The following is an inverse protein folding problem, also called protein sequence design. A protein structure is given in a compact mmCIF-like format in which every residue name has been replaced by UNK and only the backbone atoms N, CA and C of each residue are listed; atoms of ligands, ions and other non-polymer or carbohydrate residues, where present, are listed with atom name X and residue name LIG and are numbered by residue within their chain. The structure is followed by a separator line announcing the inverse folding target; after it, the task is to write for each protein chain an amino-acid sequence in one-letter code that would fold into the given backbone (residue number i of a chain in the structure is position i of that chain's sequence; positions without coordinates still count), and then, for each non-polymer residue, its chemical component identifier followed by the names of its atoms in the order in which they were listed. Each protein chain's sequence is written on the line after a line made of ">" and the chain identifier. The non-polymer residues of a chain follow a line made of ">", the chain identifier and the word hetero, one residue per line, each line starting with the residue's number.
data_IF_221877507055
#
_entry.id   IF_221877507055
#
_cell.length_a   1.000
_cell.length_b   1.000
_cell.length_c   1.000
_cell.angle_alpha   90.00
_cell.angle_beta   90.00
_cell.angle_gamma   90.00
#
_symmetry.space_group_name_H-M   'P 1'
#
loop_
_entity.id
_entity.type
_entity.pdbx_description
1 polymer ?
#
# COMPACT_ATOMS: atom_id res chain seq x y z
N UNK A 1 16.41 -8.60 -11.07
CA UNK A 1 17.95 -8.30 -10.04
C UNK A 1 18.41 -6.78 -10.50
N UNK A 2 18.92 -6.05 -11.76
CA UNK A 2 19.15 -4.76 -11.47
C UNK A 2 17.96 -4.03 -11.24
N UNK A 3 17.18 -4.17 -11.63
CA UNK A 3 15.71 -3.57 -11.63
C UNK A 3 15.09 -3.40 -10.14
N UNK A 4 14.79 -4.39 -9.54
CA UNK A 4 14.90 -4.83 -8.48
C UNK A 4 15.51 -4.55 -7.06
N UNK A 5 16.76 -4.52 -7.47
CA UNK A 5 17.84 -3.73 -6.42
C UNK A 5 17.51 -1.96 -6.64
N UNK A 6 17.38 -1.35 -7.97
CA UNK A 6 16.92 0.10 -8.01
C UNK A 6 15.42 -0.01 -7.07
N UNK A 7 14.25 -0.68 -7.24
CA UNK A 7 12.99 -0.47 -6.75
C UNK A 7 13.63 -0.61 -4.75
N UNK A 8 13.65 -1.21 -4.61
CA UNK A 8 14.72 -1.89 -3.25
C UNK A 8 15.19 -0.65 -2.67
N UNK A 9 16.10 0.48 -3.74
CA UNK A 9 16.83 1.14 -3.11
C UNK A 9 15.23 2.87 -2.76
N UNK A 10 15.02 2.85 -4.00
CA UNK A 10 14.07 4.01 -4.06
C UNK A 10 12.66 3.34 -3.03
N UNK A 11 11.98 2.61 -3.16
CA UNK A 11 11.18 1.98 -1.57
C UNK A 11 11.70 2.39 -0.49
N UNK A 12 12.84 1.80 0.41
CA UNK A 12 13.48 2.48 1.66
C UNK A 12 13.83 3.34 1.37
N UNK A 13 14.60 4.41 0.62
CA UNK A 13 14.89 5.62 0.93
C UNK A 13 13.72 6.80 0.48
N UNK A 14 12.90 6.58 -0.15
CA UNK A 14 11.49 7.37 -0.58
C UNK A 14 10.71 7.35 0.58
N UNK A 15 10.54 6.54 0.95
CA UNK A 15 9.27 5.94 2.56
C UNK A 15 10.02 6.42 3.70
N UNK A 16 11.42 6.49 3.66
CA UNK A 16 12.44 7.15 5.01
C UNK A 16 11.78 8.77 4.88
N UNK A 17 12.15 9.38 3.85
CA UNK A 17 11.40 10.92 3.36
C UNK A 17 10.47 10.83 3.99
N UNK A 18 9.24 10.07 3.56
CA UNK A 18 8.17 10.40 4.12
C UNK A 18 8.14 10.22 5.84
N UNK A 19 8.54 9.23 6.67
CA UNK A 19 8.37 9.27 7.79
C UNK A 19 9.40 10.73 8.32
N UNK A 20 10.41 10.63 7.90
CA UNK A 20 11.17 11.83 8.33
C UNK A 20 10.48 12.59 8.35
N UNK A 21 9.59 13.46 7.03
CA UNK A 21 8.41 14.25 7.04
C UNK A 21 7.64 14.82 7.67
N UNK A 22 7.13 13.53 7.89
CA UNK A 22 5.79 13.45 9.26
C UNK A 22 6.69 13.96 10.62
N UNK A 23 7.61 13.09 10.67
CA UNK A 23 8.26 13.45 11.99
C UNK A 23 8.69 14.98 12.40
N UNK A 24 9.68 15.67 11.16
CA UNK A 24 10.09 17.21 11.51
C UNK A 24 8.86 18.17 11.71
N UNK A 25 7.54 17.89 10.56
CA UNK A 25 6.72 18.85 10.22
C UNK A 25 5.42 18.68 10.98
N UNK A 26 5.60 19.54 11.89
CA UNK A 26 3.81 19.72 12.56
C UNK A 26 2.49 19.47 12.17
N UNK A 27 2.67 20.31 10.79
CA UNK A 27 1.37 20.33 10.26
C UNK A 27 1.32 19.26 9.09
N UNK A 28 2.14 17.60 9.30
CA UNK A 28 1.64 16.41 8.86
C UNK A 28 1.27 15.88 10.04
N UNK A 29 1.55 16.02 11.08
CA UNK A 29 0.86 15.54 12.23
C UNK A 29 -0.55 15.17 12.07
N UNK A 30 -0.87 14.67 11.18
CA UNK A 30 -2.33 14.07 11.34
C UNK A 30 -3.00 12.64 11.24
N UNK A 31 -4.19 12.47 11.95
CA UNK A 31 -4.69 11.12 12.13
C UNK A 31 -4.46 10.26 10.20
N UNK A 32 -4.62 10.62 9.36
CA UNK A 32 -4.67 10.43 8.34
C UNK A 32 -3.35 10.11 7.75
N UNK A 33 -2.27 10.80 7.96
CA UNK A 33 -0.80 10.75 7.82
C UNK A 33 -0.28 9.45 8.78
N UNK A 34 -0.93 9.21 10.13
CA UNK A 34 0.04 8.11 10.26
C UNK A 34 -0.61 6.86 9.86
N UNK A 35 -1.71 6.63 9.28
CA UNK A 35 -1.65 5.69 8.27
C UNK A 35 -0.77 5.67 7.03
N UNK A 36 -0.39 6.64 6.65
CA UNK A 36 0.63 6.63 5.29
C UNK A 36 1.85 6.69 5.75
N UNK A 37 2.38 6.44 7.11
CA UNK A 37 3.26 6.32 8.35
C UNK A 37 3.35 4.88 8.46
N UNK A 38 2.39 4.11 8.50
CA UNK A 38 1.78 2.82 8.77
C UNK A 38 2.13 2.29 7.07
N UNK A 39 1.72 2.74 5.89
CA UNK A 39 1.78 2.74 4.68
C UNK A 39 3.64 2.24 4.45
N UNK A 40 4.29 3.92 4.52
CA UNK A 40 5.25 3.90 4.46
C UNK A 40 6.77 3.32 5.38
N UNK A 41 5.89 2.54 5.98
CA UNK A 41 6.81 1.99 7.28
C UNK A 41 6.71 -0.05 6.06
N UNK A 42 5.86 -0.20 5.95
CA UNK A 42 5.43 -1.62 5.60
C UNK A 42 6.16 -1.37 4.20
N UNK A 43 6.55 -0.56 3.13
CA UNK A 43 6.92 -0.25 2.06
C UNK A 43 8.84 -0.11 2.11
N UNK A 44 9.00 0.60 3.67
CA UNK A 44 10.26 0.14 3.98
C UNK A 44 10.98 -1.28 3.87
N UNK A 45 9.81 -1.88 4.57
CA UNK A 45 10.37 -3.38 4.97
C UNK A 45 9.93 -4.17 3.71
N UNK A 46 9.16 -3.94 3.01
CA UNK A 46 9.62 -4.05 1.72
C UNK A 46 10.46 -4.04 0.81
N UNK A 47 11.32 -2.63 0.77
CA UNK A 47 12.80 -2.50 0.14
C UNK A 47 13.41 -3.02 0.43
N UNK A 48 13.66 -3.24 2.06
CA UNK A 48 14.75 -3.55 2.99
C UNK A 48 15.25 -5.00 3.03
N UNK A 49 13.67 -5.74 3.15
CA UNK A 49 13.72 -7.31 3.79
C UNK A 49 13.18 -8.19 2.18
N UNK A 50 11.86 -7.64 2.19
CA UNK A 50 11.31 -8.51 1.31
C UNK A 50 11.19 -8.57 -0.28
N UNK A 51 12.28 -7.54 -0.54
CA UNK A 51 12.94 -8.07 -1.99
C UNK A 51 13.79 -8.33 -2.02
N UNK A 52 14.65 -8.23 -1.00
CA UNK A 52 16.07 -9.15 -1.14
C UNK A 52 15.59 -10.91 -0.83
N UNK A 53 14.99 -10.88 0.06
CA UNK A 53 14.81 -12.11 -0.03
C UNK A 53 13.83 -12.97 -1.27
N UNK A 54 13.08 -12.52 -1.80
CA UNK A 54 12.22 -12.49 -3.43
C UNK A 54 13.67 -12.96 -4.48
N UNK A 55 14.29 -12.14 -4.32
CA UNK A 55 15.74 -11.88 -4.97
C UNK A 55 16.76 -13.75 -4.66
N UNK A 56 16.64 -13.72 -3.41
CA UNK A 56 17.39 -15.13 -3.02
C UNK A 56 16.40 -16.02 -3.31
N UNK A 57 15.00 -16.22 -2.81
CA UNK A 57 14.11 -17.30 -3.37
C UNK A 57 13.84 -17.22 -5.18
N UNK A 58 14.35 -16.59 -6.01
CA UNK A 58 14.27 -16.34 -6.99
C UNK A 58 15.39 -17.08 -7.69
N UNK A 59 16.81 -17.48 -7.45
CA UNK A 59 17.52 -18.20 -7.76
C UNK A 59 17.96 -18.89 -6.86
N UNK A 60 16.93 -19.61 -6.08
CA UNK A 60 16.56 -20.91 -5.49
C UNK A 60 17.19 -20.86 -3.99
N UNK A 61 17.36 -20.30 -3.22
CA UNK A 61 18.05 -20.21 -2.09
C UNK A 61 16.85 -19.58 -1.26
N UNK A 62 16.97 -20.58 0.71
CA UNK A 62 18.40 -21.19 0.55
C UNK A 62 17.91 -22.69 0.50
N UNK A 63 19.13 -23.19 -0.19
CA UNK A 63 19.03 -24.96 -0.37
C UNK A 63 18.54 -25.83 0.82
N UNK A 64 17.57 -26.82 1.22
CA UNK A 64 17.78 -27.52 2.19
C UNK A 64 17.08 -27.14 3.15
N UNK A 65 16.86 -25.77 3.29
CA UNK A 65 16.12 -25.73 4.59
C UNK A 65 14.25 -24.89 4.11
N UNK A 66 13.80 -25.80 4.06
CA UNK A 66 12.05 -25.36 3.68
C UNK A 66 11.49 -24.45 4.93
N UNK A 67 11.82 -24.68 6.17
CA UNK A 67 11.71 -23.55 7.18
C UNK A 67 12.04 -21.79 6.80
N UNK A 68 12.92 -21.98 6.25
CA UNK A 68 13.60 -20.31 6.18
C UNK A 68 13.09 -19.80 4.94
N UNK A 69 13.09 -20.82 3.51
CA UNK A 69 12.48 -20.71 2.70
C UNK A 69 10.83 -19.92 2.95
N UNK A 70 10.18 -20.70 3.48
CA UNK A 70 9.02 -20.34 3.92
C UNK A 70 9.09 -19.08 4.70
N UNK A 71 9.60 -18.62 5.57
CA UNK A 71 9.87 -17.90 6.50
C UNK A 71 9.88 -16.37 5.68
N UNK A 72 11.33 -16.48 4.22
CA UNK A 72 11.34 -15.58 3.48
C UNK A 72 10.39 -15.35 2.73
N UNK A 73 9.49 -16.23 2.29
CA UNK A 73 8.17 -16.22 1.67
C UNK A 73 7.17 -15.40 2.26
N UNK A 74 6.93 -15.88 3.35
CA UNK A 74 5.83 -15.53 4.53
C UNK A 74 6.09 -13.77 4.76
N UNK A 75 7.04 -13.52 5.03
CA UNK A 75 7.45 -11.94 4.91
C UNK A 75 7.50 -11.05 3.89
N UNK A 76 7.46 -11.51 2.64
CA UNK A 76 6.75 -10.84 1.88
C UNK A 76 5.37 -10.65 1.59
N UNK A 77 4.54 -11.54 1.88
CA UNK A 77 3.05 -11.85 1.86
C UNK A 77 2.94 -10.91 3.27
N UNK A 78 3.56 -11.15 4.05
CA UNK A 78 2.81 -10.10 5.64
C UNK A 78 2.90 -8.76 5.02
N UNK A 79 4.50 -8.10 4.58
CA UNK A 79 4.06 -6.94 4.49
C UNK A 79 3.61 -6.06 3.05
N UNK A 80 3.22 -6.88 1.79
CA UNK A 80 2.41 -6.82 1.35
C UNK A 80 0.84 -6.74 2.16
N UNK A 81 0.29 -7.39 2.56
CA UNK A 81 -0.90 -7.48 3.27
C UNK A 81 -1.02 -6.30 4.33
N UNK A 82 0.11 -5.68 4.88
CA UNK A 82 0.02 -4.63 5.99
C UNK A 82 -0.51 -3.15 5.10
N UNK A 83 0.45 -3.23 3.81
CA UNK A 83 0.26 -2.09 2.70
C UNK A 83 -1.07 -2.07 2.20
N UNK A 84 -1.67 -3.11 2.05
CA UNK A 84 -3.32 -3.38 1.64
C UNK A 84 -4.52 -2.53 3.01
N UNK A 85 -4.13 -3.45 3.90
CA UNK A 85 -4.22 -3.10 4.96
C UNK A 85 -4.57 -1.39 5.48
N UNK A 86 -3.02 -1.01 5.16
CA UNK A 86 -2.87 0.33 5.11
C UNK A 86 -3.99 1.51 4.15
N UNK A 87 -3.75 0.90 3.33
CA UNK A 87 -4.59 1.59 2.11
C UNK A 87 -6.22 1.57 2.54
N UNK A 88 -6.96 0.37 3.65
CA UNK A 88 -7.73 0.40 3.61
C UNK A 88 -8.50 1.22 4.70
N UNK A 89 -7.57 0.82 5.69
CA UNK A 89 -7.38 2.22 6.72
C UNK A 89 -7.92 3.72 6.62
N UNK A 90 -6.98 3.83 5.49
CA UNK A 90 -7.06 5.17 5.03
C UNK A 90 -8.24 5.64 3.80
N UNK A 91 -9.02 4.71 3.83
CA UNK A 91 -10.09 4.46 2.53
C UNK A 91 -11.18 5.34 3.76
N UNK A 92 -11.47 3.98 4.93
CA UNK A 92 -12.35 4.44 5.69
C UNK A 92 -12.19 5.58 6.58
N UNK A 93 -11.21 5.97 6.73
CA UNK A 93 -10.93 7.18 7.49
C UNK A 93 -11.20 8.48 6.82
N UNK A 94 -11.04 8.25 5.57
CA UNK A 94 -11.73 9.07 4.23
C UNK A 94 -13.08 9.41 4.64
N UNK A 95 -13.76 7.84 4.23
CA UNK A 95 -15.11 7.67 4.06
C UNK A 95 -15.70 8.56 5.24
N UNK A 96 -15.31 8.21 6.41
CA UNK A 96 -15.86 9.16 7.95
C UNK A 96 -15.61 10.01 7.68
N UNK A 97 -14.81 11.09 7.22
CA UNK A 97 -14.27 12.54 7.50
C UNK A 97 -15.35 13.12 6.12
N UNK A 98 -15.02 12.54 5.10
CA UNK A 98 -16.68 12.83 4.06
C UNK A 98 -18.18 12.92 4.17
N UNK A 99 -18.12 11.73 4.58
CA UNK A 99 -19.73 11.36 4.52
C UNK A 99 -20.78 11.10 5.82
N UNK A 100 -19.44 11.12 7.11
CA UNK A 100 -20.28 10.78 8.33
C UNK A 100 -19.00 12.18 9.50
N UNK A 101 -19.34 13.33 9.15
CA UNK A 101 -18.23 14.11 9.91
C UNK A 101 -18.41 14.53 11.60
N UNK A 102 -19.62 13.83 11.61
CA UNK A 102 -20.01 14.17 13.45
C UNK A 102 -19.73 12.59 13.90
N UNK A 103 -19.56 11.41 13.18
CA UNK A 103 -18.81 10.39 13.73
C UNK A 103 -17.09 10.13 13.72
N UNK A 104 -16.68 11.18 13.04
CA UNK A 104 -15.60 11.51 12.27
C UNK A 104 -14.88 11.95 13.73
N UNK A 105 -15.35 13.00 14.53
CA UNK A 105 -14.85 13.90 15.58
C UNK A 105 -14.78 12.60 17.38
N UNK A 106 -15.64 11.87 17.05
CA UNK A 106 -15.93 11.01 17.75
C UNK A 106 -14.82 9.92 17.60
N UNK A 107 -14.65 8.94 16.41
CA UNK A 107 -14.41 7.76 16.35
C UNK A 107 -12.71 8.10 15.65
N UNK A 108 -12.07 9.19 15.24
CA UNK A 108 -10.74 9.76 14.33
C UNK A 108 -9.80 10.01 15.35
N UNK A 109 -9.35 9.31 16.47
CA UNK A 109 -8.58 9.50 17.48
C UNK A 109 -7.18 9.37 17.07
N UNK A 110 -6.05 9.82 17.30
CA UNK A 110 -4.70 9.64 17.33
C UNK A 110 -4.21 8.16 17.79
N UNK A 111 -4.99 7.74 19.41
CA UNK A 111 -5.45 6.44 19.95
C UNK A 111 -6.02 5.03 19.35
N UNK A 112 -7.10 5.83 18.81
CA UNK A 112 -7.80 5.26 17.82
C UNK A 112 -7.19 4.50 16.61
N UNK A 113 -6.23 5.70 15.68
CA UNK A 113 -5.50 5.02 14.70
C UNK A 113 -4.36 4.12 14.78
N UNK A 114 -3.75 4.54 16.52
CA UNK A 114 -2.58 3.24 16.44
C UNK A 114 -3.23 2.20 16.80
N UNK A 115 -4.25 2.10 17.99
CA UNK A 115 -5.11 0.30 17.46
C UNK A 115 -5.23 -0.26 16.43
N UNK A 116 -6.33 1.03 15.34
CA UNK A 116 -6.01 0.06 14.18
C UNK A 116 -4.71 -0.24 13.23
N UNK A 117 -3.69 0.32 13.52
CA UNK A 117 -2.80 0.41 12.70
C UNK A 117 -2.08 -1.21 13.41
N UNK A 118 -2.03 -1.26 14.66
CA UNK A 118 -1.51 -2.65 15.46
C UNK A 118 -2.18 -3.55 14.91
N UNK A 119 -3.65 -3.65 15.10
CA UNK A 119 -4.49 -4.54 14.29
C UNK A 119 -4.47 -5.33 12.91
N UNK A 120 -4.15 -3.95 12.42
CA UNK A 120 -4.21 -4.22 11.06
C UNK A 120 -2.49 -5.15 10.51
N UNK A 121 -1.43 -4.55 11.78
CA UNK A 121 -0.23 -5.54 11.49
C UNK A 121 -0.42 -6.98 12.38
N UNK A 122 -1.18 -6.80 13.04
CA UNK A 122 -1.01 -8.52 14.02
C UNK A 122 -2.37 -8.88 12.62
N UNK A 123 -3.37 -8.68 11.86
CA UNK A 123 -3.73 -9.44 10.90
C UNK A 123 -3.33 -9.35 9.71
N UNK A 124 -1.90 -8.82 9.17
CA UNK A 124 -1.54 -9.17 8.40
C UNK A 124 -0.15 -10.44 8.25
N UNK A 125 0.78 -10.34 9.85
CA UNK A 125 1.71 -10.86 10.53
C UNK A 125 0.74 -12.57 10.22
N UNK A 126 -0.29 -12.63 10.70
CA UNK A 126 -1.15 -13.88 10.70
C UNK A 126 -1.74 -14.74 9.41
N UNK A 127 -1.94 -13.29 8.26
CA UNK A 127 -2.15 -13.99 7.09
C UNK A 127 -0.69 -14.56 6.47
N UNK A 128 0.36 -13.88 6.81
CA UNK A 128 1.64 -14.19 6.27
C UNK A 128 2.36 -15.67 6.73
N UNK A 129 1.91 -15.88 7.98
CA UNK A 129 2.68 -17.00 8.34
C UNK A 129 1.36 -18.16 8.17
N UNK A 130 0.44 -17.99 7.32
CA UNK A 130 0.20 -19.32 7.16
C UNK A 130 0.71 -20.35 6.71
N UNK A 131 1.59 -19.98 5.52
CA UNK A 131 2.51 -21.15 4.62
C UNK A 131 3.38 -21.64 6.42
N UNK A 132 3.55 -20.93 6.56
CA UNK A 132 4.59 -21.86 7.54
C UNK A 132 4.12 -22.25 8.92
N UNK A 133 2.26 -22.09 9.00
CA UNK A 133 1.54 -22.83 10.03
C UNK A 133 1.17 -24.23 9.30
N UNK A 134 1.75 -24.53 8.17
CA UNK A 134 1.47 -26.14 7.21
C UNK A 134 0.08 -25.81 6.05
N UNK A 135 0.30 -24.55 5.55
CA UNK A 135 -0.29 -24.22 4.57
C UNK A 135 0.38 -24.34 3.35
N UNK A 136 1.64 -24.95 2.85
CA UNK A 136 2.65 -24.91 1.84
C UNK A 136 2.20 -26.81 1.38
N UNK A 137 3.43 -26.65 0.18
CA UNK A 137 3.45 -27.87 -0.69
C UNK A 137 5.08 -28.23 0.05
N UNK A 138 5.11 -29.62 0.09
CA UNK A 138 5.84 -30.46 0.08
C UNK A 138 7.25 -30.09 -0.95
N UNK A 139 8.33 -29.47 -1.32
CA UNK A 139 9.30 -29.08 -1.90
C UNK A 139 9.95 -30.63 -2.57
N UNK A 140 9.89 -30.56 -4.00
CA UNK A 140 10.85 -32.04 -4.57
C UNK A 140 12.16 -32.02 -3.93
N UNK A 141 12.82 -33.11 -4.14
CA UNK A 141 13.65 -33.70 -3.73
C UNK A 141 15.17 -32.67 -3.95
N UNK A 142 15.12 -31.94 -4.82
CA UNK A 142 15.73 -30.83 -5.36
C UNK A 142 16.55 -29.75 -4.46
N UNK A 143 15.68 -29.24 -3.16
CA UNK A 143 16.22 -28.81 -2.41
C UNK A 143 16.07 -27.20 -2.58
N UNK A 144 15.67 -26.84 -3.52
CA UNK A 144 15.77 -25.32 -3.74
C UNK A 144 14.49 -24.58 -3.61
N UNK A 145 14.43 -23.57 -3.41
CA UNK A 145 13.43 -22.48 -2.30
C UNK A 145 12.94 -21.46 -3.34
N UNK A 146 11.62 -22.22 -4.23
CA UNK A 146 10.82 -21.42 -5.60
C UNK A 146 9.62 -21.16 -4.94
N UNK A 147 9.25 -20.15 -5.37
CA UNK A 147 8.15 -19.89 -4.68
C UNK A 147 6.53 -20.67 -5.47
N UNK A 148 6.83 -21.11 -6.85
CA UNK A 148 5.91 -22.04 -7.61
C UNK A 148 6.07 -23.52 -6.62
N UNK A 149 7.31 -23.55 -5.99
CA UNK A 149 7.30 -25.28 -5.64
C UNK A 149 6.97 -25.58 -4.35
N UNK A 150 7.21 -24.40 -3.42
CA UNK A 150 6.89 -24.46 -2.20
C UNK A 150 5.80 -23.93 -1.59
N UNK A 151 5.11 -22.75 -2.22
CA UNK A 151 3.82 -22.00 -1.89
C UNK A 151 2.85 -22.87 -2.22
N UNK A 152 1.78 -23.13 -1.66
CA UNK A 152 0.26 -23.58 -2.23
C UNK A 152 -0.65 -22.75 -2.98
N UNK A 153 -0.46 -23.01 -4.53
CA UNK A 153 -1.56 -21.95 -5.27
C UNK A 153 -3.21 -21.58 -4.89
N UNK A 154 -3.76 -22.87 -4.09
CA UNK A 154 -4.88 -22.64 -3.23
C UNK A 154 -4.90 -21.93 -2.41
N UNK A 155 -4.24 -21.46 -1.45
CA UNK A 155 -3.32 -20.75 -0.25
C UNK A 155 -3.52 -18.95 -1.03
N UNK A 156 -2.94 -18.97 -2.32
CA UNK A 156 -2.41 -18.12 -3.03
C UNK A 156 -3.71 -17.86 -3.38
N UNK A 157 -4.23 -18.23 -4.15
CA UNK A 157 -5.54 -17.65 -5.13
C UNK A 157 -6.73 -17.44 -4.07
N UNK A 158 -7.17 -18.70 -3.47
CA UNK A 158 -8.70 -18.05 -3.03
C UNK A 158 -8.38 -18.01 -1.64
N UNK A 159 -7.43 -17.81 -0.81
CA UNK A 159 -7.61 -17.41 0.42
C UNK A 159 -6.97 -15.88 0.41
N UNK A 160 -4.91 -15.36 -0.11
CA UNK A 160 -4.66 -14.31 0.05
C UNK A 160 -5.09 -13.63 -1.07
N UNK A 161 -5.68 -13.81 -2.55
CA UNK A 161 -5.87 -12.99 -3.66
C UNK A 161 -7.22 -12.60 -3.27
N UNK A 162 -8.21 -13.70 -3.48
CA UNK A 162 -9.48 -13.43 -3.42
C UNK A 162 -10.18 -12.75 -2.08
N UNK A 163 -10.06 -12.89 -0.63
CA UNK A 163 -10.21 -13.08 0.57
C UNK A 163 -9.43 -11.85 0.89
N UNK A 164 -8.06 -11.63 0.96
CA UNK A 164 -7.62 -10.87 1.62
C UNK A 164 -6.92 -8.96 0.97
N UNK A 165 -7.01 -9.45 -0.45
CA UNK A 165 -6.24 -8.66 -1.85
C UNK A 165 -7.82 -7.68 -2.26
N UNK A 166 -8.29 -8.84 -2.89
CA UNK A 166 -9.35 -8.41 -3.73
C UNK A 166 -10.57 -7.87 -3.10
N UNK A 167 -11.44 -8.29 -2.56
CA UNK A 167 -12.31 -8.10 -1.62
C UNK A 167 -11.95 -6.92 -0.89
N UNK A 168 -10.85 -6.47 -0.13
CA UNK A 168 -10.74 -4.98 0.59
C UNK A 168 -10.16 -4.02 -0.63
N UNK A 169 -10.09 -4.88 -1.56
CA UNK A 169 -9.91 -3.36 -2.56
C UNK A 169 -11.33 -3.11 -3.37
N UNK A 170 -12.14 -4.30 -3.56
CA UNK A 170 -13.35 -3.79 -3.93
C UNK A 170 -14.12 -2.71 -3.13
N UNK A 171 -13.85 -3.20 -1.76
CA UNK A 171 -14.32 -2.40 -0.84
C UNK A 171 -13.63 -0.84 -1.07
N UNK A 172 -12.61 -0.47 -1.35
CA UNK A 172 -12.01 0.70 -1.47
C UNK A 172 -12.65 1.41 -2.33
N UNK A 173 -12.73 0.35 -3.26
CA UNK A 173 -13.63 1.31 -4.77
C UNK A 173 -14.81 2.06 -4.51
N UNK A 174 -15.64 0.91 -4.27
CA UNK A 174 -17.38 1.17 -3.42
C UNK A 174 -16.99 2.83 -2.45
N UNK A 175 -16.06 3.19 -1.68
CA UNK A 175 -16.11 4.16 -0.60
C UNK A 175 -15.86 5.15 -1.61
N UNK A 176 -14.57 5.13 -2.36
CA UNK A 176 -14.08 6.05 -3.38
C UNK A 176 -15.36 6.38 -4.25
N UNK A 177 -16.12 5.66 -4.62
CA UNK A 177 -16.95 5.52 -5.59
C UNK A 177 -17.84 6.56 -5.03
N UNK A 178 -18.68 6.30 -3.65
CA UNK A 178 -19.38 6.61 -2.57
C UNK A 178 -18.79 8.42 -2.69
N UNK A 179 -17.65 8.69 -2.20
CA UNK A 179 -17.31 9.81 -1.72
C UNK A 179 -17.23 10.35 -3.15
N UNK A 180 -16.89 10.50 -4.60
CA UNK A 180 -16.94 11.01 -5.24
C UNK A 180 -18.45 11.69 -6.21
N UNK A 181 -19.34 10.36 -5.83
CA UNK A 181 -20.77 10.85 -5.98
C UNK A 181 -21.14 11.80 -5.36
N UNK A 182 -20.92 11.75 -3.77
CA UNK A 182 -21.57 12.45 -2.72
C UNK A 182 -20.76 13.92 -2.94
N UNK A 183 -19.56 13.99 -2.89
CA UNK A 183 -18.97 15.48 -3.47
C UNK A 183 -19.58 15.79 -4.60
N UNK A 184 -19.54 15.56 -5.57
CA UNK A 184 -20.54 15.52 -6.82
C UNK A 184 -21.77 16.12 -6.66
N UNK A 185 -22.92 15.75 -6.12
CA UNK A 185 -23.43 15.99 -5.85
C UNK A 185 -24.12 17.38 -4.48
N UNK A 186 -22.76 17.49 -3.50
CA UNK A 186 -22.86 18.59 -2.74
C UNK A 186 -22.27 19.59 -3.58
N UNK A 187 -21.01 20.05 -4.40
CA UNK A 187 -20.90 20.74 -5.26
C UNK A 187 -21.86 21.35 -5.98
N UNK A 188 -22.41 20.33 -6.91
CA UNK A 188 -24.13 21.38 -7.76
C UNK A 188 -24.92 21.42 -6.93
N UNK A 189 -25.21 21.46 -5.69
CA UNK A 189 -26.31 21.68 -5.09
C UNK A 189 -25.88 22.98 -4.30
N UNK A 190 -24.39 23.61 -3.97
CA UNK A 190 -23.69 24.93 -4.27
C UNK A 190 -23.84 25.93 -5.09
N UNK A 191 -23.77 25.14 -6.25
CA UNK A 191 -23.89 26.05 -7.55
C UNK A 191 -25.25 26.37 -8.02
N UNK A 192 -26.12 25.92 -7.31
CA UNK A 192 -27.48 26.09 -7.86
C UNK A 192 -28.86 27.06 -7.03
N UNK A 193 -28.15 27.42 -5.72
CA UNK A 193 -28.62 28.32 -4.73
C UNK A 193 -28.23 29.89 -5.28
N UNK A 194 -29.24 30.44 -5.92
CA UNK A 194 -29.42 31.67 -5.67
C UNK A 194 -28.09 32.68 -5.01
N UNK A 195 -28.02 33.79 -5.59
CA UNK A 195 -26.24 34.69 -5.41
C UNK A 195 -26.86 35.51 -3.60
N UNK A 196 -27.37 35.22 -2.61
CA UNK A 196 -27.57 36.01 -1.40
C UNK A 196 -27.35 35.25 -0.22
N UNK A 197 -26.59 34.55 -0.36
CA UNK A 197 -25.38 34.02 0.97
C UNK A 197 -23.66 33.61 0.63
N UNK A 198 -23.02 34.59 -0.17
CA UNK A 198 -22.15 33.88 -0.87
C UNK A 198 -21.13 33.57 0.39
N UNK A 199 -20.95 33.98 1.45
CA UNK A 199 -19.91 34.10 2.00
C UNK A 199 -19.76 32.61 2.37
N UNK A 200 -20.58 32.32 3.19
CA UNK A 200 -21.01 30.22 3.96
C UNK A 200 -21.43 29.56 2.84
N UNK A 201 -21.28 30.08 1.39
CA UNK A 201 -21.67 28.88 0.26
C UNK A 201 -20.32 28.84 -0.17
N UNK A 202 -18.95 29.93 -0.23
CA UNK A 202 -17.72 30.21 -0.38
C UNK A 202 -17.00 28.93 0.44
N UNK A 203 -17.17 29.35 1.57
CA UNK A 203 -16.64 28.45 3.12
C UNK A 203 -17.01 26.83 3.18
N UNK A 204 -18.28 26.77 2.76
CA UNK A 204 -18.77 25.22 2.22
C UNK A 204 -17.61 24.65 0.91
N UNK A 205 -18.51 24.96 -0.09
CA UNK A 205 -17.17 24.86 -1.33
C UNK A 205 -16.12 24.59 -0.88
N UNK A 206 -15.37 25.92 -0.30
CA UNK A 206 -13.50 25.55 0.39
C UNK A 206 -13.40 24.64 1.21
N UNK A 207 -14.12 23.95 1.79
CA UNK A 207 -13.68 22.98 2.63
C UNK A 207 -14.32 21.73 1.85
N UNK A 208 -15.21 21.41 1.33
CA UNK A 208 -15.60 20.24 0.06
C UNK A 208 -14.18 19.74 -0.59
N UNK A 209 -13.56 21.61 -1.31
CA UNK A 209 -12.60 21.09 -2.53
C UNK A 209 -11.02 20.69 -1.63
N UNK A 210 -10.74 21.22 -0.49
CA UNK A 210 -10.09 20.51 1.04
C UNK A 210 -10.28 19.01 1.11
N UNK A 211 -11.21 18.76 1.35
CA UNK A 211 -11.49 17.31 1.57
C UNK A 211 -10.79 16.06 0.31
N UNK A 212 -11.58 16.96 -1.02
CA UNK A 212 -11.13 15.70 -2.07
C UNK A 212 -9.74 16.30 -2.29
N UNK A 213 -8.87 17.17 -2.43
CA UNK A 213 -7.55 17.33 -2.68
C UNK A 213 -6.53 16.30 -1.33
N UNK A 214 -7.42 16.17 -0.26
CA UNK A 214 -6.80 14.92 0.38
C UNK A 214 -7.23 13.25 -0.15
N UNK A 215 -8.28 13.38 -0.36
CA UNK A 215 -8.37 11.74 -1.10
C UNK A 215 -7.97 11.29 -2.24
N UNK A 216 -7.95 12.40 -3.13
CA UNK A 216 -7.20 12.32 -4.69
C UNK A 216 -6.10 11.55 -4.52
N UNK A 217 -4.88 11.95 -3.54
CA UNK A 217 -4.07 11.33 -3.97
C UNK A 217 -4.15 9.83 -3.24
N UNK A 218 -4.70 9.69 -2.29
CA UNK A 218 -4.93 8.07 -1.82
C UNK A 218 -5.80 7.07 -2.61
N UNK A 219 -6.43 7.92 -3.64
CA UNK A 219 -7.18 7.43 -4.60
C UNK A 219 -6.19 6.84 -5.59
N UNK A 220 -5.67 7.45 -5.82
CA UNK A 220 -4.16 7.49 -6.91
C UNK A 220 -3.10 6.25 -6.27
N UNK A 221 -3.02 6.48 -4.82
CA UNK A 221 -2.32 4.99 -5.06
C UNK A 221 -3.14 3.79 -4.69
N UNK A 222 -4.22 3.60 -4.58
CA UNK A 222 -4.96 2.82 -4.70
C UNK A 222 -5.21 2.00 -6.05
N UNK A 223 -5.15 3.38 -7.21
CA UNK A 223 -5.37 2.79 -8.35
C UNK A 223 -3.96 2.26 -8.80
N UNK A 224 -3.06 2.55 -8.49
CA UNK A 224 -1.83 2.22 -9.05
C UNK A 224 -1.34 1.18 -8.16
N UNK A 225 -1.47 0.60 -6.62
CA UNK A 225 -1.70 -0.98 -6.30
C UNK A 225 -2.13 -1.56 -7.10
N UNK A 226 -3.69 -1.37 -7.47
CA UNK A 226 -4.37 -2.11 -8.38
C UNK A 226 -3.81 -2.78 -10.08
N UNK A 227 -2.89 -1.45 -10.60
CA UNK A 227 -2.20 -1.75 -11.64
C UNK A 227 -0.97 -2.86 -11.08
N UNK A 228 -0.62 -2.67 -10.61
CA UNK A 228 1.18 -3.03 -10.01
C UNK A 228 0.95 -4.72 -9.74
N UNK A 229 -0.36 -4.73 -8.86
CA UNK A 229 -0.48 -6.11 -8.30
C UNK A 229 -1.52 -7.56 -9.10
N UNK A 230 -2.57 -6.92 -9.19
CA UNK A 230 -3.45 -7.54 -10.55
C UNK A 230 -2.85 -8.52 -11.71
N UNK A 231 -1.55 -8.01 -12.40
CA UNK A 231 -1.30 -8.86 -13.62
C UNK A 231 -0.94 -9.88 -12.83
N UNK A 232 0.22 -10.08 -11.62
CA UNK A 232 0.75 -11.27 -10.76
C UNK A 232 -0.19 -12.05 -10.49
N UNK A 233 -1.57 -11.87 -9.56
CA UNK A 233 -2.75 -12.35 -8.91
C UNK A 233 -3.28 -13.51 -10.23
N UNK A 234 -3.45 -12.30 -11.61
CA UNK A 234 -4.07 -13.26 -12.43
C UNK A 234 -3.11 -14.20 -13.17
N UNK A 235 -1.55 -14.40 -12.81
CA UNK A 235 -0.66 -15.55 -13.32
C UNK A 235 -0.62 -16.54 -12.38
N UNK A 236 -0.88 -15.86 -11.22
CA UNK A 236 -0.97 -17.17 -9.80
C UNK A 236 -2.41 -18.17 -10.75
N UNK A 237 -3.30 -17.07 -10.66
CA UNK A 237 -4.90 -18.13 -11.18
C UNK A 237 -4.54 -18.78 -11.99
N UNK A 238 -3.71 -18.42 -13.14
CA UNK A 238 -3.43 -18.89 -14.74
C UNK A 238 -2.53 -20.66 -14.28
N UNK A 239 -1.53 -20.05 -13.36
CA UNK A 239 -0.61 -21.64 -12.40
C UNK A 239 -1.72 -22.29 -11.63
N UNK A 240 -2.61 -21.81 -10.88
CA UNK A 240 -3.61 -22.70 -10.07
C UNK A 240 -4.47 -23.69 -11.31
N UNK A 241 -5.07 -23.01 -11.59
CA UNK A 241 -6.40 -23.04 -13.22
C UNK A 241 -5.94 -24.07 -14.31
N UNK A 242 -4.25 -24.23 -14.58
CA UNK A 242 -3.76 -24.90 -15.53
C UNK A 242 -2.56 -25.22 -15.27
N UNK A 243 -1.88 -26.07 -14.06
CA UNK A 243 -0.82 -26.41 -13.89
C UNK A 243 0.11 -26.98 -15.26
N UNK A 244 -0.59 -27.54 -15.76
CA UNK A 244 0.76 -28.09 -17.16
C UNK A 244 0.40 -27.04 -18.01
N UNK A 245 -0.04 -25.59 -18.37
CA UNK A 245 0.37 -24.82 -19.10
C UNK A 245 1.78 -23.69 -18.58
N UNK A 246 2.76 -23.70 -19.50
CA UNK A 246 4.00 -22.88 -19.57
C UNK A 246 3.62 -21.51 -19.19
N UNK A 247 3.81 -20.52 -18.41
CA UNK A 247 4.29 -19.70 -18.04
C UNK A 247 5.46 -18.72 -18.74
N UNK A 248 5.55 -17.80 -19.70
CA UNK A 248 6.73 -17.09 -19.74
C UNK A 248 7.54 -16.73 -19.07
N UNK A 249 9.02 -16.88 -18.82
CA UNK A 249 9.43 -16.43 -17.79
C UNK A 249 9.80 -14.95 -17.75
N UNK A 250 9.89 -14.37 -18.88
CA UNK A 250 10.27 -12.90 -18.94
C UNK A 250 8.13 -12.22 -18.40
N UNK A 251 7.44 -12.81 -18.50
CA UNK A 251 5.65 -12.39 -18.12
C UNK A 251 6.20 -12.54 -16.61
N UNK A 252 6.28 -13.29 -16.39
CA UNK A 252 6.12 -13.65 -14.30
C UNK A 252 7.55 -12.82 -13.97
N UNK A 253 8.31 -12.71 -14.26
CA UNK A 253 9.80 -11.53 -14.16
C UNK A 253 9.07 -9.94 -14.01
N UNK A 254 8.34 -9.79 -15.40
CA UNK A 254 7.77 -8.37 -15.44
C UNK A 254 6.74 -7.79 -14.33
N UNK A 255 5.88 -9.26 -14.17
CA UNK A 255 4.97 -9.00 -13.50
C UNK A 255 5.22 -8.75 -11.55
N UNK A 256 6.61 -9.62 -11.40
CA UNK A 256 7.15 -9.46 -9.57
C UNK A 256 7.62 -8.23 -10.16
N UNK A 257 8.40 -7.71 -10.97
CA UNK A 257 9.15 -6.31 -11.14
C UNK A 257 8.13 -5.48 -10.69
N UNK A 258 6.85 -5.36 -11.10
CA UNK A 258 6.04 -4.53 -11.34
C UNK A 258 5.40 -4.11 -9.72
N UNK A 259 4.89 -5.61 -9.40
CA UNK A 259 4.33 -5.85 -7.95
C UNK A 259 5.20 -4.90 -7.02
N UNK A 260 6.42 -5.06 -7.03
CA UNK A 260 7.46 -4.76 -6.59
C UNK A 260 7.46 -3.03 -6.50
N UNK A 261 7.39 -2.57 -7.59
CA UNK A 261 7.62 -1.05 -8.24
C UNK A 261 6.91 -0.41 -7.19
N UNK A 262 5.23 -0.96 -6.97
CA UNK A 262 4.21 -0.15 -6.31
C UNK A 262 4.56 0.25 -4.84
N UNK A 263 5.84 -0.17 -3.98
CA UNK A 263 5.92 0.29 -3.45
C UNK A 263 7.34 1.74 -3.19
N UNK A 264 7.68 1.96 -4.26
CA UNK A 264 8.57 3.10 -4.96
C UNK A 264 7.91 4.24 -5.01
N UNK A 265 6.69 3.84 -5.20
CA UNK A 265 5.90 5.30 -6.32
C UNK A 265 5.21 6.20 -4.94
N UNK A 266 5.25 5.77 -3.84
CA UNK A 266 3.79 6.34 -3.19
C UNK A 266 4.43 7.15 -2.88
N UNK A 267 5.91 8.02 -2.75
CA UNK A 267 6.83 9.00 -2.20
C UNK A 267 6.63 9.79 -3.26
N UNK A 268 6.45 9.55 -4.16
CA UNK A 268 6.18 10.61 -5.63
C UNK A 268 4.99 11.20 -6.08
N UNK A 269 4.31 10.36 -5.75
CA UNK A 269 2.33 10.60 -5.64
C UNK A 269 2.56 11.46 -4.52
N UNK A 270 2.90 11.67 -3.07
CA UNK A 270 2.87 12.36 -2.50
C UNK A 270 4.09 14.00 -2.66
N UNK A 271 4.33 13.80 -3.06
CA UNK A 271 5.61 15.02 -3.49
C UNK A 271 4.70 15.46 -4.65
N UNK A 272 4.22 14.91 -5.72
CA UNK A 272 3.69 15.73 -6.78
C UNK A 272 1.99 16.09 -6.62
N UNK A 273 1.54 15.02 -5.48
CA UNK A 273 -0.29 15.30 -5.25
C UNK A 273 -0.35 16.51 -4.03
N UNK A 274 0.38 16.37 -3.04
CA UNK A 274 0.29 16.74 -1.40
C UNK A 274 1.74 18.36 -1.41
N UNK A 275 1.05 19.22 -1.35
CA UNK A 275 2.05 20.56 -1.48
C UNK A 275 2.60 20.92 -0.02
N UNK A 276 2.25 20.25 1.29
CA UNK A 276 2.86 20.11 2.24
C UNK A 276 3.74 19.29 2.94
N UNK A 277 3.94 17.76 1.76
CA UNK A 277 5.14 16.87 1.68
C UNK A 277 6.20 17.38 0.92
N UNK A 278 5.32 18.19 -0.56
CA UNK A 278 6.54 18.59 -1.64
C UNK A 278 7.45 19.78 -0.45
N UNK A 279 6.45 20.42 0.20
CA UNK A 279 7.23 21.62 0.64
C UNK A 279 8.12 21.27 2.00
N UNK A 280 8.11 20.33 2.67
CA UNK A 280 8.97 19.66 3.43
C UNK A 280 9.53 18.83 3.48
N UNK A 281 9.70 18.14 1.76
CA UNK A 281 11.03 17.35 1.37
C UNK A 281 11.86 18.35 0.42
N UNK A 282 11.24 19.29 -0.03
CA UNK A 282 12.43 20.59 -0.31
C UNK A 282 13.16 21.34 0.94
N UNK A 283 12.66 21.23 1.84
CA UNK A 283 13.53 21.87 3.11
C UNK A 283 14.56 20.93 3.79
N UNK A 284 14.04 19.10 3.68
CA UNK A 284 14.95 18.36 3.83
C UNK A 284 15.98 18.51 3.13
N UNK A 285 16.04 18.24 1.71
CA UNK A 285 17.05 18.38 1.06
C UNK A 285 17.82 19.76 0.63
N UNK A 286 17.23 20.98 1.26
CA UNK A 286 18.39 22.16 1.22
C UNK A 286 18.67 21.93 2.53
N UNK A 287 18.63 21.54 3.63
CA UNK A 287 19.65 21.37 4.91
C UNK A 287 20.68 20.45 4.51
N UNK A 288 20.18 19.28 3.71
CA UNK A 288 21.56 18.31 3.73
C UNK A 288 22.81 18.85 2.23
N UNK A 289 21.94 20.14 1.84
CA UNK A 289 23.30 20.24 0.83
C UNK A 289 23.99 21.31 1.96
N UNK A 290 23.22 22.82 2.81
CA UNK A 290 23.69 23.30 3.79
C UNK A 290 25.09 22.62 4.58
N UNK A 291 24.85 21.24 5.02
CA UNK A 291 25.59 20.45 6.09
C UNK A 291 26.37 19.80 4.85
N UNK A 292 26.31 19.51 4.00
CA UNK A 292 27.33 18.82 3.01
C UNK A 292 28.43 20.15 2.10
N UNK A 293 28.16 21.37 2.41
CA UNK A 293 28.67 22.76 2.30
C UNK A 293 29.79 22.78 3.38
N UNK A 294 29.99 22.49 4.79
CA UNK A 294 30.46 23.02 5.80
C UNK A 294 31.23 22.04 5.83
#
# INVERSE_FOLDING_TARGET
>A
MTAELIIAFLSTVGNLLVCVAVGINQKLRTVTNYFLVSLAVADICVGSIAIPCAILTDIGLPHHNLYLCLLMLSVLIMFTQSSIFSLLAVAVERYLAILMPFRYQLLVTPRNAILVILFTWLLAFLIGLIPLMGWHKTPPDAGFCFFVSVVDMTYMVYFNFFACVLAPLVVMFLIYAQIFVTVKKQMRQITCVPSGRGEAQMTLAAGIRKEIKTAMPVFLVLFLFTICWIPLHIINCFLLLCPNCPVPLELLLAAIILSHANSAVNPFIYANTMTTFRDTFKVIFLCCQTVRDR
#
